data_IF_199285822838
#
_entry.id   IF_199285822838
#
_cell.length_a   1.000
_cell.length_b   1.000
_cell.length_c   1.000
_cell.angle_alpha   90.00
_cell.angle_beta   90.00
_cell.angle_gamma   90.00
#
_symmetry.space_group_name_H-M   'P 1'
#
loop_
_entity.id
_entity.type
_entity.pdbx_description
1 polymer ?
#
# COMPACT_ATOMS: atom_id res chain seq x y z
N UNK A 1 10.28 -0.58 8.68
CA UNK A 1 11.46 0.12 8.24
C UNK A 1 10.96 0.40 6.48
N UNK A 2 11.07 1.09 5.72
CA UNK A 2 10.58 1.40 4.69
C UNK A 2 10.85 0.46 3.62
N UNK A 3 10.96 -0.54 3.47
CA UNK A 3 11.37 -1.67 2.48
C UNK A 3 10.59 -1.44 1.49
N UNK A 4 8.79 -1.82 2.11
CA UNK A 4 7.65 -2.33 1.67
C UNK A 4 7.28 -1.07 1.36
N UNK A 5 7.41 0.12 2.02
CA UNK A 5 6.78 1.71 1.54
C UNK A 5 7.59 2.11 0.20
N UNK A 6 8.52 1.40 0.03
CA UNK A 6 9.52 1.58 -1.51
C UNK A 6 8.91 1.33 -2.76
N UNK A 7 8.24 0.03 -2.34
CA UNK A 7 7.73 -0.94 -3.37
C UNK A 7 7.00 -0.30 -3.97
N UNK A 8 5.43 0.49 -3.32
CA UNK A 8 4.61 1.45 -3.28
C UNK A 8 4.67 2.55 -4.01
N UNK A 9 5.86 3.11 -3.87
CA UNK A 9 6.79 4.36 -3.91
C UNK A 9 7.57 4.35 -5.28
N UNK A 10 7.93 3.48 -5.46
CA UNK A 10 8.36 2.97 -6.91
C UNK A 10 7.18 2.84 -7.63
N UNK A 11 6.56 2.17 -7.58
CA UNK A 11 5.46 1.87 -8.44
C UNK A 11 4.33 2.70 -8.34
N UNK A 12 4.05 3.81 -7.99
CA UNK A 12 3.18 5.12 -8.17
C UNK A 12 4.35 6.25 -9.15
N UNK A 13 5.77 6.05 -9.07
CA UNK A 13 6.59 6.79 -9.29
C UNK A 13 6.37 6.88 -11.07
N UNK A 14 6.18 5.47 -11.39
CA UNK A 14 6.56 4.81 -12.40
C UNK A 14 4.98 5.03 -13.12
N UNK A 15 4.29 5.77 -12.24
CA UNK A 15 2.83 6.07 -13.14
C UNK A 15 2.82 7.35 -12.94
N UNK A 16 3.86 8.29 -12.67
CA UNK A 16 3.63 9.77 -12.36
C UNK A 16 3.36 10.62 -11.50
N UNK A 17 3.06 9.68 -10.19
CA UNK A 17 3.12 9.86 -8.85
C UNK A 17 4.06 10.46 -7.82
N UNK A 18 4.64 11.50 -7.99
CA UNK A 18 5.75 11.24 -6.68
C UNK A 18 4.94 11.09 -5.25
N UNK A 19 5.08 10.32 -4.77
CA UNK A 19 4.86 9.68 -3.48
C UNK A 19 4.97 10.97 -2.10
N UNK A 20 6.23 10.55 -2.15
CA UNK A 20 6.73 11.79 -1.33
C UNK A 20 6.24 13.07 -1.09
N UNK A 21 6.39 13.43 -2.46
CA UNK A 21 5.78 15.09 -1.92
C UNK A 21 4.44 15.21 -2.19
N UNK A 22 3.43 14.10 -2.58
CA UNK A 22 1.79 14.04 -2.17
C UNK A 22 1.57 13.44 -0.65
N UNK A 23 2.16 12.90 -0.10
CA UNK A 23 2.06 12.55 1.70
C UNK A 23 2.55 13.68 2.10
N UNK A 24 3.70 14.39 1.84
CA UNK A 24 4.20 15.61 2.72
C UNK A 24 3.20 16.71 2.21
N UNK A 25 2.21 17.11 1.68
CA UNK A 25 1.76 18.04 1.11
C UNK A 25 -0.16 17.53 1.75
N UNK A 26 0.02 16.17 2.24
CA UNK A 26 -1.58 15.89 2.96
C UNK A 26 -1.72 16.15 4.25
N UNK A 27 0.29 15.86 4.64
CA UNK A 27 0.54 15.58 6.00
C UNK A 27 0.50 17.34 6.54
N UNK A 28 1.19 18.80 5.70
CA UNK A 28 1.31 19.54 6.32
C UNK A 28 -0.29 20.23 6.15
N UNK A 29 -1.38 20.21 5.37
CA UNK A 29 -2.59 20.46 4.96
C UNK A 29 -2.96 19.65 6.45
N UNK A 30 -3.14 18.57 7.23
CA UNK A 30 -4.07 18.25 7.62
C UNK A 30 -3.20 17.04 9.08
N UNK A 31 -1.79 17.78 9.32
CA UNK A 31 -1.23 17.17 10.38
C UNK A 31 -1.85 16.33 11.54
N UNK A 32 -3.24 17.51 12.37
CA UNK A 32 -3.43 16.21 13.25
C UNK A 32 -3.86 15.10 12.81
N UNK A 33 -4.85 14.67 11.51
CA UNK A 33 -5.53 13.85 11.32
C UNK A 33 -3.86 12.78 11.78
N UNK A 34 -3.01 12.79 10.87
CA UNK A 34 -1.32 12.23 10.91
C UNK A 34 -1.08 11.73 12.32
N UNK A 35 -1.61 12.93 13.49
CA UNK A 35 -0.71 12.67 14.60
C UNK A 35 0.64 12.92 14.69
N UNK A 36 1.31 13.52 13.92
CA UNK A 36 2.65 13.67 14.03
C UNK A 36 3.01 15.09 14.22
N UNK A 37 4.14 15.17 15.20
CA UNK A 37 4.04 16.59 16.37
C UNK A 37 5.21 17.11 15.42
N UNK A 38 5.93 16.45 14.65
CA UNK A 38 7.34 17.03 13.77
C UNK A 38 7.05 16.20 12.35
N UNK A 39 6.58 17.20 11.48
CA UNK A 39 6.87 16.95 10.64
C UNK A 39 8.25 16.36 9.77
N UNK A 40 8.41 15.20 8.64
CA UNK A 40 9.78 14.88 8.32
C UNK A 40 9.65 14.02 6.87
N UNK A 41 9.76 14.90 6.19
CA UNK A 41 9.18 14.79 4.32
C UNK A 41 10.51 13.41 4.26
N UNK A 42 11.45 13.26 4.41
CA UNK A 42 12.10 12.02 4.26
C UNK A 42 11.52 10.68 5.03
N UNK A 43 10.85 10.80 6.12
CA UNK A 43 10.52 9.92 6.67
C UNK A 43 8.82 8.91 6.69
N UNK A 44 7.85 10.27 6.64
CA UNK A 44 6.73 9.82 6.87
C UNK A 44 5.94 9.50 5.67
N UNK A 45 6.51 9.65 4.24
CA UNK A 45 5.61 8.75 3.29
C UNK A 45 6.40 7.57 3.64
N UNK A 46 7.44 6.91 4.20
CA UNK A 46 7.91 5.56 4.30
C UNK A 46 7.11 4.78 5.49
N UNK A 47 5.96 5.42 5.96
CA UNK A 47 5.46 4.54 7.47
C UNK A 47 4.27 4.39 6.68
N UNK A 48 3.46 2.56 6.54
CA UNK A 48 2.46 2.17 6.55
C UNK A 48 1.44 3.04 7.04
N UNK A 49 1.49 3.38 8.35
CA UNK A 49 0.53 4.54 9.32
C UNK A 49 -0.07 5.19 8.22
N UNK A 50 0.84 6.26 7.85
CA UNK A 50 1.27 7.47 7.11
C UNK A 50 0.08 6.82 5.82
N UNK A 51 1.16 6.14 4.90
CA UNK A 51 0.55 5.94 3.71
C UNK A 51 -1.03 5.47 3.77
N UNK A 52 -1.40 5.13 4.71
CA UNK A 52 -3.37 4.22 5.12
C UNK A 52 -3.74 5.43 5.00
N UNK A 53 -3.31 6.72 5.92
CA UNK A 53 -4.00 7.81 6.28
C UNK A 53 -4.41 9.20 4.89
N UNK A 54 -3.30 9.06 4.29
CA UNK A 54 -3.18 9.10 2.84
C UNK A 54 -4.44 8.80 1.89
N UNK A 55 -4.02 7.70 2.12
CA UNK A 55 -5.13 6.58 0.85
C UNK A 55 -6.64 6.71 1.41
N UNK A 56 -6.71 6.74 2.70
CA UNK A 56 -8.27 6.91 3.11
C UNK A 56 -8.62 8.09 2.98
N UNK A 57 -7.87 9.68 2.92
CA UNK A 57 -7.89 11.00 1.99
C UNK A 57 -8.30 10.94 0.61
N UNK A 58 -7.28 10.28 -0.70
CA UNK A 58 -7.01 10.28 -1.75
C UNK A 58 -7.13 9.99 -2.78
N UNK A 59 -7.39 8.58 -2.36
CA UNK A 59 -8.06 7.56 -2.80
C UNK A 59 -9.00 6.45 -3.08
N UNK A 60 -9.53 5.97 -3.77
CA UNK A 60 -11.00 5.53 -3.99
C UNK A 60 -10.84 4.03 -3.06
N UNK A 61 -11.57 4.07 -1.62
CA UNK A 61 -11.41 2.73 -1.26
C UNK A 61 -12.59 1.52 -1.31
N UNK A 62 -11.84 0.42 -1.53
CA UNK A 62 -12.16 -0.52 -1.81
C UNK A 62 -12.74 -1.68 -0.69
N UNK A 63 -13.37 -3.35 -1.60
CA UNK A 63 -13.34 -4.16 -0.57
C UNK A 63 -11.97 -4.66 0.09
N UNK A 64 -12.36 -4.98 1.52
CA UNK A 64 -10.70 -5.93 2.15
C UNK A 64 -11.22 -6.97 1.99
N UNK A 65 -12.34 -7.85 1.60
CA UNK A 65 -12.72 -9.33 1.36
C UNK A 65 -11.82 -9.68 -0.21
N UNK A 66 -10.87 -10.58 0.19
CA UNK A 66 -10.07 -10.92 -1.21
C UNK A 66 -11.48 -12.31 -1.93
N UNK A 67 -12.60 -12.98 -1.34
CA UNK A 67 -13.37 -13.16 -2.23
C UNK A 67 -14.10 -12.53 -3.16
N UNK A 68 -14.16 -11.07 -3.00
CA UNK A 68 -14.63 -10.65 -4.24
C UNK A 68 -13.64 -10.40 -5.05
N UNK A 69 -12.92 -11.24 -5.90
CA UNK A 69 -12.19 -11.39 -7.09
C UNK A 69 -12.11 -10.31 -7.95
N UNK A 70 -13.30 -10.15 -8.22
CA UNK A 70 -13.67 -8.73 -9.65
C UNK A 70 -13.59 -7.41 -9.18
N UNK A 71 -13.20 -7.02 -7.94
CA UNK A 71 -12.98 -5.86 -7.10
C UNK A 71 -11.46 -5.31 -6.69
N UNK A 72 -10.68 -6.60 -7.27
CA UNK A 72 -9.33 -6.58 -6.89
C UNK A 72 -8.81 -6.75 -8.75
N UNK A 73 -8.10 -5.89 -8.77
CA UNK A 73 -7.21 -5.55 -9.71
C UNK A 73 -5.68 -5.08 -9.78
N UNK A 74 -4.93 -5.44 -10.71
CA UNK A 74 -3.70 -5.22 -10.96
C UNK A 74 -3.08 -3.73 -10.34
N UNK A 75 -2.23 -3.03 -10.24
CA UNK A 75 -2.06 -1.76 -9.49
C UNK A 75 -2.71 -1.14 -8.15
N UNK A 76 -3.79 -2.46 -7.98
CA UNK A 76 -4.45 -1.73 -6.78
C UNK A 76 -3.50 -1.73 -5.59
N UNK A 77 -3.17 -0.65 -4.69
CA UNK A 77 -2.80 -1.23 -3.05
C UNK A 77 -3.46 -1.54 -1.74
N UNK A 78 -2.82 -2.61 -1.17
CA UNK A 78 -3.30 -3.02 -0.13
C UNK A 78 -2.49 -2.61 0.89
N UNK A 79 -3.07 -2.36 1.80
CA UNK A 79 -2.92 -2.50 3.34
C UNK A 79 -2.74 -3.50 4.28
N UNK A 80 -1.67 -3.73 5.23
CA UNK A 80 -2.30 -4.77 6.36
C UNK A 80 -2.23 -3.90 7.34
N UNK A 81 -1.89 -4.67 8.93
CA UNK A 81 -1.93 -3.44 9.65
C UNK A 81 -0.38 -3.22 9.85
N UNK A 82 0.88 -3.87 9.50
CA UNK A 82 2.31 -3.37 9.43
C UNK A 82 2.64 -3.70 8.29
N UNK A 83 2.18 -3.37 7.20
CA UNK A 83 2.70 -4.06 5.98
C UNK A 83 2.18 -3.55 4.56
N UNK A 84 2.30 -3.20 3.48
CA UNK A 84 1.80 -2.54 2.50
C UNK A 84 2.14 -3.31 0.78
N UNK A 85 1.66 -3.27 0.64
CA UNK A 85 2.00 -3.91 -1.05
C UNK A 85 1.10 -3.61 -2.32
N UNK A 86 1.18 -3.95 -3.53
CA UNK A 86 0.87 -3.82 -4.81
C UNK A 86 0.44 -4.84 -5.15
N UNK A 87 -1.19 -5.27 -5.90
CA UNK A 87 -1.61 -5.97 -6.17
C UNK A 87 -1.55 -6.54 -7.35
N UNK A 88 -0.79 -7.90 -8.18
CA UNK A 88 -0.32 -8.13 -8.82
C UNK A 88 -1.48 -8.64 -9.97
N UNK A 89 -1.64 -8.48 -11.67
CA UNK A 89 -2.31 -9.06 -12.55
C UNK A 89 -2.39 -10.41 -12.64
N UNK A 90 -1.45 -11.03 -11.53
CA UNK A 90 -1.48 -12.72 -11.43
C UNK A 90 -2.43 -12.82 -10.33
N UNK A 91 -2.97 -14.69 -10.73
CA UNK A 91 -4.07 -15.12 -9.89
C UNK A 91 -3.98 -16.19 -9.46
N UNK A 92 -3.92 -16.62 -8.91
CA UNK A 92 -3.71 -18.51 -8.19
C UNK A 92 -5.17 -18.99 -8.78
N UNK A 93 -4.69 -20.23 -8.48
CA UNK A 93 -6.26 -21.10 -8.91
C UNK A 93 -7.08 -21.26 -8.99
N UNK A 94 -7.65 -20.17 -7.55
CA UNK A 94 -9.06 -19.92 -6.80
C UNK A 94 -9.49 -18.10 -7.25
N UNK A 95 -8.32 -17.90 -8.18
CA UNK A 95 -8.76 -16.63 -8.71
C UNK A 95 -8.23 -15.44 -8.21
N UNK A 96 -7.44 -15.54 -6.57
CA UNK A 96 -7.05 -14.87 -5.45
C UNK A 96 -5.68 -14.11 -6.33
N UNK A 97 -5.83 -12.02 -6.44
CA UNK A 97 -4.39 -12.21 -7.16
C UNK A 97 -3.11 -12.25 -5.97
N UNK A 98 -2.24 -12.38 -6.55
CA UNK A 98 -0.94 -12.29 -6.19
C UNK A 98 -0.81 -10.98 -5.73
N UNK A 99 0.61 -10.56 -4.63
CA UNK A 99 0.86 -9.42 -4.03
C UNK A 99 2.12 -9.26 -4.70
N UNK A 100 2.31 -8.17 -5.12
CA UNK A 100 4.05 -7.52 -5.13
C UNK A 100 4.47 -6.66 -3.93
N UNK A 101 5.21 -6.88 -3.56
CA UNK A 101 5.83 -6.37 -1.56
C UNK A 101 6.87 -6.78 -1.28
N UNK A 102 7.61 -6.07 -0.66
CA UNK A 102 8.70 -6.40 0.03
C UNK A 102 8.79 -6.25 1.76
N UNK A 103 8.55 -7.92 1.83
CA UNK A 103 8.43 -8.53 3.26
C UNK A 103 9.97 -8.46 4.25
N UNK A 104 11.05 -9.04 3.37
CA UNK A 104 11.59 -9.27 4.29
C UNK A 104 13.13 -9.06 3.61
N UNK A 105 14.54 -8.92 3.62
CA UNK A 105 15.57 -9.30 3.19
C UNK A 105 15.90 -10.56 2.58
N UNK A 106 15.61 -11.50 3.53
CA UNK A 106 15.41 -13.04 2.31
C UNK A 106 14.41 -13.36 1.65
N UNK A 107 13.44 -12.41 1.72
CA UNK A 107 12.78 -12.78 0.73
C UNK A 107 13.18 -13.02 -0.59
N UNK A 108 12.69 -14.22 -2.00
CA UNK A 108 13.14 -14.42 -2.60
C UNK A 108 12.55 -14.16 -4.07
N UNK A 109 11.09 -13.75 -4.22
CA UNK A 109 10.86 -13.12 -5.13
C UNK A 109 9.80 -11.74 -4.19
N UNK A 110 9.46 -10.97 -4.86
CA UNK A 110 8.63 -9.62 -4.66
C UNK A 110 7.22 -9.81 -5.19
N UNK A 111 6.81 -10.98 -5.79
CA UNK A 111 5.62 -11.36 -5.92
C UNK A 111 5.25 -12.88 -5.89
N UNK A 112 4.34 -12.82 -4.53
CA UNK A 112 3.95 -13.76 -3.87
C UNK A 112 2.26 -13.62 -3.48
N UNK A 113 1.83 -15.26 -3.77
CA UNK A 113 0.49 -15.64 -3.56
C UNK A 113 0.48 -16.32 -1.90
N UNK A 114 -0.15 -15.26 -1.25
CA UNK A 114 -0.05 -15.07 0.40
C UNK A 114 -1.33 -14.68 0.73
N UNK A 115 -2.16 -13.82 -0.19
CA UNK A 115 -3.87 -13.33 0.34
C UNK A 115 -4.33 -14.26 1.04
N UNK A 116 -4.40 -15.31 0.58
CA UNK A 116 -5.34 -16.74 1.34
C UNK A 116 -5.40 -16.75 2.82
N UNK A 117 -3.78 -16.94 3.15
CA UNK A 117 -3.32 -16.67 4.25
C UNK A 117 -2.98 -15.41 5.38
N UNK A 118 -3.08 -14.31 4.55
CA UNK A 118 -3.30 -12.70 5.83
C UNK A 118 -4.45 -12.72 5.98
N UNK A 119 -4.66 -12.19 7.49
CA UNK A 119 -5.84 -12.05 8.10
C UNK A 119 -6.24 -11.22 8.58
N UNK A 120 -4.76 -10.14 8.33
CA UNK A 120 -4.65 -8.50 8.68
C UNK A 120 -4.94 -7.54 7.68
N UNK A 121 -5.66 -8.10 6.54
CA UNK A 121 -6.01 -6.78 5.71
C UNK A 121 -6.83 -5.79 6.26
N UNK A 122 -6.53 -4.46 6.19
CA UNK A 122 -7.08 -2.92 6.97
C UNK A 122 -7.45 -2.04 5.38
N UNK A 123 -6.75 -2.19 4.52
CA UNK A 123 -7.03 -1.88 3.42
C UNK A 123 -7.09 -1.91 2.36
N UNK A 124 -7.94 -1.69 1.58
CA UNK A 124 -8.01 -1.89 -0.50
C UNK A 124 -7.94 -0.36 -1.06
N UNK A 125 -7.18 0.17 -2.32
CA UNK A 125 -7.36 1.31 -2.51
C UNK A 125 -7.32 1.18 -4.22
N UNK A 126 -7.70 1.75 -4.56
CA UNK A 126 -7.12 2.20 -6.54
C UNK A 126 -6.88 4.20 -6.43
N UNK A 127 -6.45 4.15 -6.96
CA UNK A 127 -5.46 5.16 -7.08
C UNK A 127 -5.74 6.13 -8.33
#
# INVERSE_FOLDING_TARGET
YGVCTDVVGFGLLGAGYNLQELVNADIVEHQSQYNIEKIDKNIDFRRVRNLKIYFDNNAISLTTDIKDFKEWQGGDIIVFKNHIGIISDKRNKNGIPFIIHHASPVQRAYEEDILEVKTDIIGHYRY
#
